data_IF_862889105784
#
_entry.id   IF_862889105784
#
_cell.length_a   1.000
_cell.length_b   1.000
_cell.length_c   1.000
_cell.angle_alpha   90.00
_cell.angle_beta   90.00
_cell.angle_gamma   90.00
#
_symmetry.space_group_name_H-M   'P 1'
#
loop_
_entity.id
_entity.type
_entity.pdbx_description
1 polymer ?
#
# COMPACT_ATOMS: atom_id res chain seq x y z
N UNK A 1 -10.11 10.69 -0.52
CA UNK A 1 -11.18 11.35 -1.35
C UNK A 1 -10.61 11.61 -2.85
N UNK A 2 -11.85 12.05 -3.52
CA UNK A 2 -11.47 12.18 -5.25
C UNK A 2 -11.36 13.72 -5.34
N UNK A 3 -10.26 13.87 -4.55
CA UNK A 3 -10.28 16.07 -4.84
C UNK A 3 -8.63 16.01 -5.09
N UNK A 4 -8.25 14.95 -5.70
CA UNK A 4 -6.21 14.86 -5.79
C UNK A 4 -6.32 14.73 -7.63
N UNK A 5 -5.38 15.23 -7.82
CA UNK A 5 -4.60 15.09 -9.41
C UNK A 5 -3.91 13.81 -9.39
N UNK A 6 -4.50 13.21 -10.16
CA UNK A 6 -4.24 11.80 -10.83
C UNK A 6 -2.76 11.41 -10.53
N UNK A 7 -2.10 9.87 -10.37
CA UNK A 7 -1.08 9.83 -11.30
C UNK A 7 -1.05 9.57 -12.52
N UNK A 8 -0.22 9.83 -13.32
CA UNK A 8 -0.56 9.58 -14.72
C UNK A 8 1.36 8.79 -15.27
N UNK A 9 1.10 8.28 -15.88
CA UNK A 9 2.07 7.33 -16.21
C UNK A 9 2.10 7.09 -18.10
N UNK A 10 2.49 7.84 -18.30
CA UNK A 10 2.76 7.91 -19.83
C UNK A 10 3.42 6.91 -20.61
N UNK A 11 3.00 7.05 -22.29
CA UNK A 11 2.90 5.38 -22.86
C UNK A 11 4.58 5.15 -22.69
N UNK A 12 5.05 3.72 -22.73
CA UNK A 12 6.06 3.32 -22.44
C UNK A 12 6.83 3.79 -21.10
N UNK A 13 6.00 4.17 -20.08
CA UNK A 13 6.43 4.44 -19.02
C UNK A 13 5.95 3.34 -17.91
N UNK A 14 7.08 3.28 -16.70
CA UNK A 14 6.81 2.31 -16.05
C UNK A 14 7.53 2.60 -14.71
N UNK A 15 6.74 1.89 -13.56
CA UNK A 15 7.18 2.07 -12.44
C UNK A 15 7.85 0.64 -11.87
N UNK A 16 9.21 0.31 -11.03
CA UNK A 16 9.23 -0.95 -10.62
C UNK A 16 9.05 -1.03 -9.62
N UNK A 17 8.05 -1.79 -8.63
CA UNK A 17 8.01 -1.42 -7.35
C UNK A 17 8.65 -2.58 -6.37
N UNK A 18 9.06 -2.22 -4.63
CA UNK A 18 7.84 -1.13 -4.82
C UNK A 18 8.03 -0.15 -4.05
N UNK A 19 7.59 0.86 -5.27
CA UNK A 19 7.70 2.14 -5.02
C UNK A 19 6.32 3.22 -4.88
N UNK A 20 6.15 4.37 -4.07
CA UNK A 20 5.02 5.34 -3.59
C UNK A 20 5.65 6.48 -4.26
N UNK A 21 4.27 6.88 -5.25
CA UNK A 21 4.09 8.06 -5.75
C UNK A 21 2.80 9.00 -5.20
N UNK A 22 3.31 9.88 -4.96
CA UNK A 22 2.40 11.06 -4.24
C UNK A 22 1.45 11.55 -5.36
N UNK A 23 0.03 12.33 -5.24
CA UNK A 23 -0.82 12.47 -6.50
C UNK A 23 -0.44 13.59 -6.87
N UNK A 24 -0.54 13.99 -8.55
CA UNK A 24 -0.31 14.81 -9.02
C UNK A 24 0.71 14.16 -9.93
N UNK A 25 1.14 13.38 -9.61
CA UNK A 25 2.68 12.57 -10.05
C UNK A 25 2.68 12.01 -11.35
N UNK A 26 3.47 12.41 -12.39
CA UNK A 26 3.45 12.40 -14.02
C UNK A 26 4.85 11.71 -14.34
N UNK A 27 4.46 10.16 -14.98
CA UNK A 27 5.45 9.90 -15.30
C UNK A 27 5.73 10.27 -17.06
N UNK A 28 7.18 11.09 -17.51
CA UNK A 28 7.16 11.08 -18.92
C UNK A 28 7.18 9.65 -19.53
N UNK A 29 6.52 9.62 -21.08
CA UNK A 29 6.25 8.57 -21.69
C UNK A 29 8.27 8.33 -21.92
N UNK A 30 8.23 6.78 -22.24
CA UNK A 30 9.00 6.05 -21.97
C UNK A 30 10.34 5.96 -20.73
N UNK A 31 9.72 6.66 -20.01
CA UNK A 31 10.30 6.34 -18.25
C UNK A 31 10.26 5.40 -17.51
N UNK A 32 11.26 4.83 -16.99
CA UNK A 32 11.20 3.49 -16.11
C UNK A 32 11.40 4.12 -14.76
N UNK A 33 10.55 4.62 -13.79
CA UNK A 33 10.95 5.37 -12.64
C UNK A 33 10.95 4.07 -11.41
N UNK A 34 12.30 3.63 -10.51
CA UNK A 34 12.70 3.00 -9.50
C UNK A 34 12.58 3.32 -8.09
N UNK A 35 12.29 5.06 -7.76
CA UNK A 35 12.08 5.78 -6.74
C UNK A 35 11.02 5.70 -5.66
N UNK A 36 10.88 6.11 -4.38
CA UNK A 36 9.45 6.74 -3.94
C UNK A 36 10.15 8.10 -4.65
N UNK A 37 8.63 9.14 -5.21
CA UNK A 37 8.30 10.28 -5.08
C UNK A 37 7.35 10.62 -4.24
N UNK A 38 7.58 11.25 -3.15
CA UNK A 38 6.74 11.80 -2.06
C UNK A 38 6.62 13.15 -2.05
N UNK A 39 6.89 13.52 -2.94
CA UNK A 39 6.74 15.19 -3.10
C UNK A 39 5.21 15.61 -4.38
N UNK A 40 3.97 16.24 -4.10
CA UNK A 40 3.17 15.85 -4.95
C UNK A 40 3.29 16.99 -6.12
N UNK A 41 2.98 16.70 -6.97
CA UNK A 41 2.95 17.11 -8.32
C UNK A 41 3.94 17.80 -9.07
N UNK A 42 4.58 16.78 -9.54
CA UNK A 42 6.05 15.98 -9.80
C UNK A 42 6.42 15.86 -11.35
N UNK A 43 6.56 16.03 -12.59
CA UNK A 43 6.72 15.21 -13.38
C UNK A 43 8.13 14.89 -13.58
N UNK A 44 8.05 13.46 -14.17
CA UNK A 44 9.46 12.61 -13.53
C UNK A 44 9.27 12.17 -15.13
N UNK A 45 11.04 12.82 -15.30
CA UNK A 45 11.07 12.13 -17.08
C UNK A 45 12.81 11.51 -16.59
N UNK A 46 13.12 10.11 -17.21
CA UNK A 46 14.24 10.04 -16.91
C UNK A 46 14.29 8.36 -17.96
N UNK A 47 14.70 8.26 -19.11
CA UNK A 47 14.87 6.99 -19.63
C UNK A 47 16.68 6.43 -19.79
N UNK A 48 17.18 5.56 -19.53
CA UNK A 48 18.18 5.21 -19.58
C UNK A 48 19.58 5.44 -17.71
N UNK A 49 19.22 4.38 -17.01
CA UNK A 49 19.68 4.47 -15.69
C UNK A 49 20.98 3.96 -16.11
N UNK A 50 21.92 4.21 -15.54
CA UNK A 50 23.56 4.04 -15.90
C UNK A 50 23.68 3.19 -16.13
N UNK A 51 24.59 2.80 -17.76
CA UNK A 51 24.39 1.70 -18.28
C UNK A 51 26.02 1.19 -17.51
N UNK A 52 25.07 -0.35 -16.45
CA UNK A 52 26.80 -0.63 -16.44
C UNK A 52 26.76 -2.65 -16.01
N UNK A 53 27.91 -3.05 -16.12
CA UNK A 53 28.06 -4.65 -15.96
C UNK A 53 28.25 -4.49 -15.14
N UNK A 54 27.81 -5.15 -13.88
CA UNK A 54 28.62 -5.91 -13.04
C UNK A 54 28.00 -7.80 -12.86
N UNK A 55 28.81 -8.46 -11.72
CA UNK A 55 28.23 -9.40 -11.57
C UNK A 55 26.65 -9.85 -11.20
N UNK A 56 26.11 -10.35 -11.46
CA UNK A 56 24.62 -10.40 -10.69
C UNK A 56 24.81 -11.57 -9.01
N UNK A 57 24.89 -10.89 -8.02
CA UNK A 57 24.90 -11.99 -6.91
C UNK A 57 23.81 -12.21 -6.40
N UNK A 58 23.25 -13.33 -7.09
CA UNK A 58 21.62 -13.70 -6.02
C UNK A 58 21.58 -13.87 -4.76
N UNK A 59 20.52 -13.31 -4.49
CA UNK A 59 20.10 -13.07 -2.65
C UNK A 59 20.44 -12.21 -2.25
N UNK A 60 21.48 -11.05 -3.12
CA UNK A 60 21.49 -9.76 -2.25
C UNK A 60 21.09 -8.56 -2.43
N UNK A 61 20.09 -8.60 -0.47
CA UNK A 61 18.80 -7.80 -0.83
C UNK A 61 19.75 -6.01 -0.14
N UNK A 62 19.77 -5.33 -0.98
CA UNK A 62 20.58 -3.93 -0.54
C UNK A 62 19.66 -3.46 0.31
N UNK A 63 18.43 -3.11 -0.05
CA UNK A 63 17.88 -2.47 0.74
C UNK A 63 16.07 -2.49 1.24
N UNK A 64 16.38 -4.00 2.06
CA UNK A 64 15.47 -4.34 2.98
C UNK A 64 14.56 -3.46 3.61
N UNK A 65 15.08 -2.64 4.01
CA UNK A 65 14.62 -1.55 4.82
C UNK A 65 13.03 -0.98 4.10
N UNK A 66 13.18 -0.46 3.17
CA UNK A 66 12.63 0.25 1.61
C UNK A 66 11.77 -0.58 1.18
N UNK A 67 12.03 -1.77 0.54
CA UNK A 67 11.14 -2.88 0.49
C UNK A 67 9.95 -3.54 1.25
N UNK A 68 10.66 -3.34 2.79
CA UNK A 68 9.87 -4.09 3.63
C UNK A 68 8.74 -2.89 4.20
N UNK A 69 9.25 -1.94 4.30
CA UNK A 69 8.03 -0.62 4.48
C UNK A 69 6.99 -0.82 3.66
N UNK A 70 8.08 -0.64 2.22
CA UNK A 70 7.13 0.07 0.89
C UNK A 70 5.83 -1.34 0.92
N UNK A 71 6.60 -2.77 0.90
CA UNK A 71 5.41 -3.62 0.87
C UNK A 71 4.02 -3.54 2.56
N UNK A 72 4.48 -3.19 3.49
CA UNK A 72 3.58 -3.41 4.24
C UNK A 72 2.80 -1.68 4.05
N UNK A 73 3.22 -0.85 3.85
CA UNK A 73 2.34 0.11 3.30
C UNK A 73 0.97 0.07 2.37
N UNK A 74 1.61 -0.88 1.39
CA UNK A 74 1.04 -0.67 0.21
C UNK A 74 -0.13 -1.84 0.27
N UNK A 75 0.21 -3.00 1.35
CA UNK A 75 -0.88 -3.95 1.84
C UNK A 75 -1.77 -3.51 2.71
N UNK A 76 -1.30 -2.38 3.63
CA UNK A 76 -2.05 -1.43 4.62
C UNK A 76 -3.32 -0.67 3.99
N UNK A 77 -2.65 0.11 2.85
CA UNK A 77 -3.65 0.78 1.78
C UNK A 77 -4.65 -0.07 1.06
N UNK A 78 -4.57 -1.30 0.79
CA UNK A 78 -5.03 -2.50 0.01
C UNK A 78 -6.54 -2.89 1.04
N UNK A 79 -6.11 -2.82 2.30
CA UNK A 79 -6.63 -3.39 3.61
C UNK A 79 -7.82 -2.03 3.84
N UNK A 80 -7.21 -1.00 3.60
CA UNK A 80 -8.04 0.35 3.87
C UNK A 80 -9.08 0.66 2.43
N UNK A 81 -8.84 0.18 1.52
CA UNK A 81 -9.65 0.11 0.46
C UNK A 81 -10.67 -1.02 0.59
N UNK A 82 -10.30 -2.20 1.02
CA UNK A 82 -11.29 -3.04 1.51
C UNK A 82 -12.20 -2.33 2.40
N UNK A 83 -12.16 -2.12 3.36
CA UNK A 83 -12.54 -1.34 4.36
C UNK A 83 -13.66 -0.18 3.51
N UNK A 84 -12.97 0.42 3.15
CA UNK A 84 -14.18 1.42 2.03
C UNK A 84 -14.92 0.77 1.43
N UNK A 85 -14.78 -0.29 -0.13
CA UNK A 85 -15.77 -1.17 -0.47
C UNK A 85 -17.15 -1.55 0.80
N UNK A 86 -16.34 -2.23 2.26
CA UNK A 86 -17.22 -2.45 2.90
C UNK A 86 -18.55 -1.84 3.01
N UNK A 87 -17.64 -0.79 3.70
CA UNK A 87 -18.57 0.44 4.45
C UNK A 87 -18.86 1.28 3.61
N UNK A 88 -18.63 1.96 2.51
CA UNK A 88 -19.19 3.17 2.03
C UNK A 88 -19.64 2.37 0.68
N UNK A 89 -18.85 1.64 -0.13
CA UNK A 89 -19.02 1.55 -1.27
C UNK A 89 -20.84 0.53 -1.48
N UNK A 90 -20.62 -0.40 -0.02
CA UNK A 90 -22.33 -0.73 0.11
C UNK A 90 -23.38 -0.41 -0.01
N UNK A 91 -23.34 0.97 0.45
CA UNK A 91 -24.18 1.70 0.69
C UNK A 91 -24.56 2.58 -0.45
N UNK A 92 -24.05 2.17 -1.72
CA UNK A 92 -23.89 2.67 -3.29
C UNK A 92 -25.09 1.92 -4.30
N UNK A 93 -25.36 0.55 -3.63
CA UNK A 93 -25.92 -0.71 -4.46
C UNK A 93 -27.31 0.23 -5.07
N UNK A 94 -27.51 -0.07 -6.42
CA UNK A 94 -28.11 0.77 -6.87
C UNK A 94 -28.41 -0.40 -8.62
N UNK A 95 -29.05 -0.17 -9.36
CA UNK A 95 -29.35 -0.66 -10.77
C UNK A 95 -28.16 -0.18 -11.84
N UNK A 96 -27.23 0.44 -11.64
CA UNK A 96 -26.18 0.99 -11.88
C UNK A 96 -24.93 0.25 -11.29
N UNK A 97 -24.97 0.06 -10.36
CA UNK A 97 -23.90 -0.59 -9.51
C UNK A 97 -24.34 -1.43 -8.85
N UNK A 98 -24.49 -2.69 -9.47
CA UNK A 98 -26.00 -3.61 -8.76
C UNK A 98 -24.82 -4.79 -7.74
N UNK A 99 -25.58 -5.60 -6.75
CA UNK A 99 -24.92 -6.30 -5.63
C UNK A 99 -23.92 -7.72 -6.31
N UNK A 100 -24.08 -8.04 -7.44
CA UNK A 100 -23.01 -8.88 -8.16
C UNK A 100 -21.64 -8.14 -8.80
N UNK A 101 -21.67 -6.85 -9.39
CA UNK A 101 -20.88 -6.24 -9.65
C UNK A 101 -19.94 -5.66 -8.51
N UNK A 102 -20.35 -5.60 -7.17
CA UNK A 102 -19.94 -5.24 -5.85
C UNK A 102 -19.34 -6.26 -5.59
N UNK A 103 -19.17 -7.69 -5.28
CA UNK A 103 -19.06 -8.85 -4.80
C UNK A 103 -18.23 -9.17 -5.35
N UNK A 104 -17.78 -8.81 -7.14
CA UNK A 104 -16.67 -9.15 -7.75
C UNK A 104 -15.78 -8.01 -7.48
N UNK A 105 -15.60 -7.06 -6.91
CA UNK A 105 -14.74 -5.85 -7.35
C UNK A 105 -14.27 -6.34 -5.60
N UNK A 106 -15.40 -7.16 -4.24
CA UNK A 106 -14.75 -7.31 -3.41
C UNK A 106 -13.51 -8.63 -3.44
N UNK A 107 -14.20 -9.79 -4.50
CA UNK A 107 -13.18 -10.67 -4.54
C UNK A 107 -12.09 -10.46 -4.86
N UNK A 108 -11.61 -9.28 -5.91
CA UNK A 108 -10.65 -8.74 -7.00
C UNK A 108 -9.57 -8.34 -5.99
N UNK A 109 -10.68 -7.34 -4.60
CA UNK A 109 -9.65 -7.04 -3.79
C UNK A 109 -9.01 -7.72 -2.99
N UNK A 110 -9.79 -8.39 -2.58
CA UNK A 110 -9.16 -10.08 -1.73
C UNK A 110 -8.46 -10.89 -2.08
N UNK A 111 -8.42 -11.32 -3.59
CA UNK A 111 -7.22 -11.80 -4.38
C UNK A 111 -6.03 -11.11 -4.27
N UNK A 112 -6.16 -9.33 -4.40
CA UNK A 112 -4.67 -8.61 -4.39
C UNK A 112 -4.49 -8.42 -3.01
N UNK A 113 -5.12 -8.39 -1.79
CA UNK A 113 -4.35 -8.72 -1.15
C UNK A 113 -3.56 -9.60 -0.63
N UNK A 114 -4.32 -10.89 -1.02
CA UNK A 114 -4.10 -12.10 -0.68
C UNK A 114 -2.60 -12.72 -1.75
N UNK A 115 -2.63 -12.23 -2.97
CA UNK A 115 -1.21 -12.28 -3.84
C UNK A 115 -0.29 -11.31 -3.05
N UNK A 116 -0.60 -10.32 -2.74
CA UNK A 116 0.38 -9.63 -2.31
C UNK A 116 0.97 -9.95 -1.05
N UNK A 117 0.58 -10.68 -0.16
CA UNK A 117 1.01 -11.03 1.43
C UNK A 117 1.71 -12.18 0.65
N UNK A 118 1.57 -13.09 -0.11
CA UNK A 118 1.89 -13.86 -0.75
C UNK A 118 3.10 -13.86 -1.27
N UNK A 119 3.29 -12.67 -1.70
CA UNK A 119 4.55 -12.04 -2.50
C UNK A 119 5.81 -11.44 -1.37
N UNK A 120 5.11 -10.94 -0.56
CA UNK A 120 6.00 -10.67 0.77
C UNK A 120 6.75 -11.98 1.58
N UNK A 121 5.68 -12.52 1.47
CA UNK A 121 5.80 -14.05 2.63
C UNK A 121 7.22 -14.63 1.43
N UNK A 122 7.38 -14.60 0.10
CA UNK A 122 8.18 -15.30 -0.75
C UNK A 122 9.39 -14.59 -1.10
N UNK A 123 9.64 -12.85 0.02
CA UNK A 123 10.49 -12.64 0.10
C UNK A 123 11.18 -12.83 1.32
N UNK A 124 10.44 -12.78 2.47
CA UNK A 124 10.88 -12.84 3.64
C UNK A 124 11.24 -14.51 3.99
N UNK A 125 10.75 -15.03 3.19
CA UNK A 125 11.60 -16.44 3.24
C UNK A 125 13.42 -16.87 2.38
N UNK A 126 13.17 -16.15 1.78
CA UNK A 126 14.66 -15.45 0.72
C UNK A 126 15.83 -15.17 1.44
N UNK A 127 15.00 -14.23 2.69
CA UNK A 127 16.27 -13.71 3.67
C UNK A 127 17.42 -14.55 4.55
N UNK A 128 16.81 -15.46 4.80
CA UNK A 128 17.34 -16.71 5.41
C UNK A 128 18.91 -17.25 4.45
N UNK A 129 18.58 -16.86 3.32
CA UNK A 129 19.56 -17.44 1.91
C UNK A 129 20.61 -16.35 1.47
N UNK A 130 19.51 -14.97 2.33
CA UNK A 130 20.28 -13.84 1.27
C UNK A 130 21.84 -13.82 2.79
N UNK A 131 21.52 -13.74 4.61
CA UNK A 131 22.06 -13.66 5.39
C UNK A 131 23.52 -14.24 5.14
N UNK A 132 23.00 -16.11 4.60
CA UNK A 132 23.95 -17.03 4.69
C UNK A 132 25.18 -16.28 3.41
N UNK A 133 24.67 -15.57 2.18
CA UNK A 133 25.43 -14.98 0.79
C UNK A 133 25.71 -14.10 1.60
N UNK A 134 25.73 -13.32 2.43
CA UNK A 134 26.31 -12.08 3.04
C UNK A 134 27.58 -12.63 3.96
N UNK A 135 27.28 -13.81 4.38
CA UNK A 135 28.69 -13.88 5.62
C UNK A 135 29.81 -14.81 4.31
N UNK A 136 29.59 -15.65 3.84
CA UNK A 136 30.78 -16.16 2.70
C UNK A 136 31.29 -15.01 2.10
N UNK A 137 30.71 -13.74 1.88
CA UNK A 137 31.67 -12.46 1.56
C UNK A 137 32.36 -11.60 2.33
N UNK A 138 33.28 -12.36 2.88
CA UNK A 138 33.45 -11.56 4.39
C UNK A 138 34.41 -10.52 4.39
N UNK A 139 34.16 -9.35 3.35
CA UNK A 139 35.16 -7.92 2.78
C UNK A 139 33.61 -6.99 2.82
N UNK A 140 32.67 -6.78 3.36
CA UNK A 140 32.18 -5.80 2.80
C UNK A 140 31.53 -5.62 4.46
N UNK A 141 31.86 -4.14 4.45
CA UNK A 141 31.21 -3.34 5.76
C UNK A 141 29.93 -3.46 5.42
N UNK A 142 29.02 -4.22 5.63
CA UNK A 142 27.36 -3.49 5.63
C UNK A 142 26.91 -3.54 7.04
N UNK A 143 26.12 -2.76 7.35
CA UNK A 143 25.66 -2.38 8.70
C UNK A 143 25.22 -3.44 9.57
N UNK A 144 25.31 -4.08 10.23
CA UNK A 144 24.91 -4.88 11.29
C UNK A 144 23.37 -5.17 11.16
N UNK A 145 22.80 -3.66 11.42
CA UNK A 145 21.53 -3.51 11.05
C UNK A 145 20.88 -3.62 9.91
N UNK A 146 21.55 -4.11 8.56
CA UNK A 146 20.49 -5.00 7.72
C UNK A 146 20.81 -6.38 7.89
N UNK A 147 21.57 -6.75 8.11
CA UNK A 147 21.57 -7.95 8.81
C UNK A 147 20.87 -8.33 9.71
N UNK A 148 20.29 -7.74 10.95
CA UNK A 148 19.03 -7.79 11.57
C UNK A 148 18.12 -7.49 11.07
N UNK A 149 17.63 -6.82 10.30
CA UNK A 149 16.83 -6.25 9.12
C UNK A 149 15.90 -7.89 8.69
N UNK A 150 16.89 -8.07 8.06
CA UNK A 150 16.96 -9.37 7.14
C UNK A 150 16.76 -11.04 8.35
N UNK A 151 16.81 -10.82 9.00
CA UNK A 151 16.75 -12.11 10.37
C UNK A 151 15.54 -11.91 10.74
N UNK A 152 15.39 -10.92 11.25
CA UNK A 152 14.03 -9.84 12.13
C UNK A 152 12.87 -10.54 10.79
N UNK A 153 13.09 -9.97 9.72
CA UNK A 153 11.71 -10.14 8.63
C UNK A 153 11.38 -11.58 8.34
N UNK A 154 12.79 -12.65 8.48
CA UNK A 154 12.11 -13.90 8.04
C UNK A 154 11.76 -14.54 9.59
N UNK A 155 12.42 -14.19 10.54
CA UNK A 155 11.83 -15.26 12.08
C UNK A 155 10.47 -14.26 12.32
N UNK A 156 10.00 -13.36 11.88
CA UNK A 156 8.92 -12.68 12.79
C UNK A 156 7.76 -12.58 11.58
N UNK A 157 7.60 -12.73 10.35
CA UNK A 157 6.82 -13.31 9.28
C UNK A 157 5.59 -13.51 10.01
N UNK A 158 5.60 -15.19 10.77
CA UNK A 158 3.89 -15.22 11.31
C UNK A 158 3.11 -14.23 12.11
N UNK A 159 3.88 -13.35 12.76
CA UNK A 159 3.36 -12.21 13.64
C UNK A 159 3.03 -10.90 12.79
N UNK A 160 3.86 -11.04 12.27
CA UNK A 160 3.84 -9.61 10.22
C UNK A 160 2.39 -10.87 9.64
N UNK A 161 2.24 -11.55 9.58
CA UNK A 161 0.85 -12.28 8.47
C UNK A 161 -0.06 -11.99 9.22
N UNK A 162 0.30 -11.98 10.53
CA UNK A 162 -1.46 -12.54 11.84
C UNK A 162 -1.85 -11.06 11.76
N UNK A 163 -0.96 -9.53 11.39
CA UNK A 163 -0.97 -8.29 11.79
C UNK A 163 -2.35 -7.93 10.58
N UNK A 164 -1.84 -8.24 9.45
CA UNK A 164 -2.36 -7.83 8.16
C UNK A 164 -3.84 -8.66 8.42
N UNK A 165 -3.88 -10.20 8.70
CA UNK A 165 -4.78 -10.80 8.76
C UNK A 165 -6.33 -9.73 9.87
N UNK A 166 -5.35 -10.25 10.92
CA UNK A 166 -6.34 -9.70 12.30
C UNK A 166 -7.04 -7.96 11.70
N UNK A 167 -6.03 -7.00 11.17
CA UNK A 167 -7.18 -5.72 10.72
C UNK A 167 -7.61 -5.69 9.35
N UNK A 168 -8.03 -7.37 9.02
CA UNK A 168 -9.50 -7.40 7.83
C UNK A 168 -10.24 -7.58 8.72
N UNK A 169 -10.05 -8.58 9.24
CA UNK A 169 -11.54 -9.00 10.36
C UNK A 169 -11.53 -7.93 11.62
N UNK A 170 -11.26 -6.87 11.57
CA UNK A 170 -10.97 -6.11 13.00
C UNK A 170 -12.32 -4.93 11.89
N UNK A 171 -13.85 -4.97 12.87
CA UNK A 171 -14.65 -4.37 13.09
C UNK A 171 -14.75 -3.39 13.81
N UNK A 172 -13.30 -2.60 14.02
CA UNK A 172 -13.50 -1.69 15.29
C UNK A 172 -14.35 -0.73 15.15
N UNK A 173 -14.90 -0.58 15.57
CA UNK A 173 -15.74 1.17 15.65
C UNK A 173 -14.99 2.37 16.03
N UNK A 174 -14.44 2.96 15.22
CA UNK A 174 -13.71 4.09 15.06
C UNK A 174 -14.96 5.28 14.99
N UNK A 175 -14.48 6.11 15.99
CA UNK A 175 -15.60 7.44 15.80
C UNK A 175 -15.67 8.16 14.67
N UNK A 176 -14.68 8.14 13.89
CA UNK A 176 -14.20 8.44 12.24
C UNK A 176 -15.36 7.67 11.08
N UNK A 177 -14.97 6.76 11.53
CA UNK A 177 -15.94 6.12 10.91
C UNK A 177 -16.86 6.41 10.67
N UNK A 178 -17.60 5.78 12.09
CA UNK A 178 -19.56 6.20 11.87
C UNK A 178 -19.98 7.59 11.97
N UNK A 179 -19.19 8.62 12.28
CA UNK A 179 -19.48 9.92 11.92
C UNK A 179 -19.22 9.81 10.27
N UNK A 180 -18.23 9.33 9.67
CA UNK A 180 -17.96 9.44 7.88
C UNK A 180 -19.14 9.02 7.34
N UNK A 181 -19.50 7.60 7.70
CA UNK A 181 -20.71 7.19 7.03
C UNK A 181 -22.21 7.70 7.32
N UNK A 182 -22.50 8.07 8.72
CA UNK A 182 -23.62 9.24 8.53
C UNK A 182 -23.95 10.13 7.19
N UNK A 183 -22.83 10.74 6.96
CA UNK A 183 -22.58 12.07 5.93
C UNK A 183 -23.25 11.25 4.74
N UNK A 184 -22.26 9.94 4.54
CA UNK A 184 -22.18 9.45 3.42
C UNK A 184 -23.77 8.99 2.80
N UNK A 185 -24.42 8.69 4.46
CA UNK A 185 -25.98 8.13 4.26
C UNK A 185 -26.84 9.56 3.88
N UNK A 186 -26.45 10.87 4.13
CA UNK A 186 -27.08 11.90 3.98
C UNK A 186 -26.96 12.56 2.67
N UNK A 187 -25.92 12.31 2.30
CA UNK A 187 -25.74 12.74 0.48
C UNK A 187 -26.47 12.02 0.22
N UNK A 188 -26.16 10.60 -0.03
CA UNK A 188 -27.28 9.83 -0.36
C UNK A 188 -28.61 9.65 -0.54
N UNK A 189 -29.28 10.06 0.71
CA UNK A 189 -31.24 10.07 0.64
C UNK A 189 -31.10 12.04 0.14
N UNK A 190 -30.19 12.88 0.00
CA UNK A 190 -30.35 14.01 -0.58
C UNK A 190 -29.72 14.05 -2.09
N UNK A 191 -28.91 13.25 -2.78
CA UNK A 191 -28.30 13.08 -3.91
C UNK A 191 -28.80 12.19 -4.60
N UNK A 192 -29.48 10.92 -4.24
CA UNK A 192 -29.26 10.06 -4.55
C UNK A 192 -28.29 8.86 -4.55
N UNK A 193 -28.14 7.95 -5.59
CA UNK A 193 -26.81 6.91 -5.41
C UNK A 193 -25.37 6.86 -6.27
N UNK A 194 -25.47 8.13 -6.84
CA UNK A 194 -24.81 8.25 -7.57
C UNK A 194 -23.29 8.84 -7.23
N UNK A 195 -22.61 7.49 -6.77
CA UNK A 195 -21.37 7.89 -6.10
C UNK A 195 -20.30 9.14 -6.46
N UNK A 196 -20.06 9.16 -7.54
CA UNK A 196 -19.58 10.47 -8.19
C UNK A 196 -19.97 12.09 -7.18
N UNK A 197 -21.11 12.13 -7.52
CA UNK A 197 -21.73 13.61 -7.42
C UNK A 197 -21.35 13.13 -5.65
N UNK A 198 -22.09 12.44 -4.85
CA UNK A 198 -22.09 12.05 -3.50
C UNK A 198 -20.79 12.69 -2.52
N UNK A 199 -19.41 12.26 -3.21
CA UNK A 199 -18.68 12.13 -2.55
C UNK A 199 -17.94 13.15 -2.96
N UNK A 200 -18.02 13.87 -4.17
CA UNK A 200 -17.63 15.32 -4.36
C UNK A 200 -18.63 16.00 -3.88
N UNK A 201 -19.57 16.17 -3.05
CA UNK A 201 -20.42 17.18 -3.06
C UNK A 201 -20.39 17.04 -1.37
N UNK A 202 -19.01 16.25 -0.67
CA UNK A 202 -19.02 16.57 0.62
C UNK A 202 -18.03 17.80 1.13
N UNK A 203 -18.33 18.26 2.26
CA UNK A 203 -17.71 19.38 2.86
C UNK A 203 -16.47 19.31 2.81
N UNK A 204 -15.47 19.64 3.20
CA UNK A 204 -13.94 19.57 3.46
C UNK A 204 -14.17 18.88 4.65
N UNK A 205 -14.49 18.83 5.75
CA UNK A 205 -15.24 18.24 6.66
C UNK A 205 -14.94 16.89 6.90
N UNK A 206 -16.21 16.89 6.09
CA UNK A 206 -16.22 14.99 5.96
C UNK A 206 -15.22 14.59 5.34
N UNK A 207 -14.87 15.19 3.84
CA UNK A 207 -13.97 14.92 3.13
C UNK A 207 -12.38 14.46 4.37
N UNK A 208 -11.95 15.30 5.61
CA UNK A 208 -10.92 15.13 6.36
C UNK A 208 -11.27 13.77 7.22
N UNK A 209 -12.38 13.84 7.55
CA UNK A 209 -13.33 12.61 8.23
C UNK A 209 -12.94 11.27 7.96
N UNK A 210 -13.77 11.20 6.49
CA UNK A 210 -13.03 9.91 5.87
C UNK A 210 -12.15 9.57 5.71
N UNK A 211 -11.55 10.56 5.15
CA UNK A 211 -9.52 10.31 5.37
C UNK A 211 -8.79 9.98 5.99
N UNK A 212 -8.87 10.96 7.24
CA UNK A 212 -8.98 10.30 8.52
C UNK A 212 -8.60 8.99 8.63
N UNK A 213 -10.22 8.39 8.95
CA UNK A 213 -10.69 7.24 9.52
C UNK A 213 -9.30 6.31 8.12
N UNK A 214 -9.89 6.44 7.32
CA UNK A 214 -8.44 5.11 6.23
C UNK A 214 -7.53 5.37 6.80
N UNK A 215 -6.38 6.68 7.16
CA UNK A 215 -5.48 7.08 7.41
C UNK A 215 -4.91 5.96 8.89
N UNK A 216 -6.11 5.97 9.45
CA UNK A 216 -5.90 5.47 11.04
C UNK A 216 -5.74 3.49 10.89
N UNK A 217 -6.15 2.97 10.10
CA UNK A 217 -6.56 1.68 9.23
C UNK A 217 -4.97 1.33 9.16
N UNK A 218 -4.54 2.37 8.19
CA UNK A 218 -3.09 2.43 7.66
C UNK A 218 -1.70 2.59 8.74
N UNK A 219 -2.09 3.13 9.49
CA UNK A 219 -1.30 3.66 10.79
C UNK A 219 -1.03 3.24 11.65
N UNK A 220 -2.53 2.30 12.09
CA UNK A 220 -2.51 1.16 12.99
C UNK A 220 -1.46 -0.15 12.52
N UNK A 221 -1.75 -0.79 11.24
CA UNK A 221 -0.71 -1.59 10.89
C UNK A 221 0.41 -1.03 10.21
N UNK A 222 0.48 -0.82 10.13
CA UNK A 222 2.19 -0.11 10.25
C UNK A 222 2.88 0.51 11.71
N UNK A 223 2.22 0.67 12.55
CA UNK A 223 2.63 0.67 13.74
C UNK A 223 2.77 -0.74 14.87
N UNK A 224 1.97 -1.40 14.62
CA UNK A 224 1.75 -2.54 14.75
C UNK A 224 2.95 -3.82 14.14
N UNK A 225 3.45 -3.33 13.00
CA UNK A 225 4.52 -4.06 12.46
C UNK A 225 5.37 -3.56 12.67
N UNK A 226 6.03 -2.06 13.05
CA UNK A 226 7.09 -2.05 13.45
C UNK A 226 7.53 -2.00 14.67
N UNK A 227 6.63 -2.45 15.66
CA UNK A 227 6.44 -3.28 16.73
C UNK A 227 6.77 -5.04 17.10
N UNK A 228 6.56 -5.49 16.01
CA UNK A 228 6.86 -6.48 15.69
C UNK A 228 8.49 -6.78 14.74
N UNK A 229 8.69 -6.01 14.17
CA UNK A 229 10.21 -5.70 13.74
C UNK A 229 10.50 -4.46 14.11
N UNK A 230 11.20 -4.07 15.14
CA UNK A 230 11.76 -2.93 15.80
C UNK A 230 12.81 -2.48 15.14
N UNK A 231 13.59 -3.70 14.62
CA UNK A 231 14.79 -3.14 13.54
C UNK A 231 14.82 -1.72 12.53
N UNK A 232 13.34 -1.88 12.07
CA UNK A 232 12.95 -1.20 10.60
C UNK A 232 12.04 0.39 10.88
N UNK A 233 12.53 0.77 12.12
CA UNK A 233 12.01 2.17 13.14
C UNK A 233 13.23 2.98 12.12
#
# INVERSE_FOLDING_TARGET
MLNQRPIFLGGQGGLVGPCRLEFGTVIAAGSIFRKDELRPERLLFGGNGKSGNIPFMPGKYYNIKRITMNNIIYIANLIALEHWYTHVRSQFLSDDFPEPLFDGLKEKLDMAIGERIHRFKALSQKMSESVRAYQYHEKENESNLVLQQKNELYKRWTELEENFKSHRNTEEKTSLRDVFLEKIDIGIKTSGKDYISVIKELSIEDKNAGTGWLQEIVDSIIAEALKIMPSFT
#
